data_IF_128997492253
#
_entry.id   IF_128997492253
#
_cell.length_a   1.000
_cell.length_b   1.000
_cell.length_c   1.000
_cell.angle_alpha   90.00
_cell.angle_beta   90.00
_cell.angle_gamma   90.00
#
_symmetry.space_group_name_H-M   'P 1'
#
loop_
_entity.id
_entity.type
_entity.pdbx_description
1 polymer ?
#
# COMPACT_ATOMS: atom_id res chain seq x y z
N UNK A 1 24.64 13.39 -70.87
CA UNK A 1 24.74 13.46 -69.56
C UNK A 1 24.41 14.87 -69.35
N UNK A 2 23.15 15.49 -68.59
CA UNK A 2 22.67 16.48 -68.04
C UNK A 2 21.60 16.96 -67.95
N UNK A 3 21.02 17.13 -66.93
CA UNK A 3 19.68 16.80 -66.80
C UNK A 3 18.40 17.85 -66.54
N UNK A 4 17.14 17.09 -67.41
CA UNK A 4 16.32 18.45 -67.24
C UNK A 4 15.92 19.04 -65.96
N UNK A 5 15.64 20.04 -65.49
CA UNK A 5 14.70 20.54 -64.26
C UNK A 5 12.87 21.02 -64.77
N UNK A 6 12.38 19.94 -64.18
CA UNK A 6 10.76 20.07 -64.48
C UNK A 6 10.31 20.00 -62.83
N UNK A 7 9.51 21.59 -62.57
CA UNK A 7 9.07 21.55 -61.32
C UNK A 7 8.12 20.90 -61.35
N UNK A 8 7.24 20.12 -60.27
CA UNK A 8 6.13 19.50 -59.68
C UNK A 8 5.90 19.44 -58.33
N UNK A 9 4.73 20.51 -58.00
CA UNK A 9 4.39 20.50 -56.88
C UNK A 9 4.09 19.86 -56.24
N UNK A 10 4.14 19.29 -55.13
CA UNK A 10 3.15 18.32 -53.98
C UNK A 10 2.72 19.07 -52.79
N UNK A 11 1.39 19.06 -52.92
CA UNK A 11 0.37 19.20 -51.93
C UNK A 11 0.53 19.07 -50.98
N UNK A 12 1.20 19.75 -49.52
CA UNK A 12 1.73 19.07 -48.23
C UNK A 12 -0.01 19.00 -47.66
N UNK A 13 -0.60 17.87 -47.78
CA UNK A 13 -1.62 17.85 -46.70
C UNK A 13 -1.05 17.71 -45.25
N UNK A 14 -1.49 18.78 -44.56
CA UNK A 14 -1.21 19.25 -43.26
C UNK A 14 -2.66 18.08 -42.30
N UNK A 15 -2.20 16.85 -41.83
CA UNK A 15 -2.48 16.27 -41.29
C UNK A 15 -2.17 17.09 -39.59
N UNK A 16 -3.01 18.07 -38.87
CA UNK A 16 -2.85 18.17 -37.81
C UNK A 16 -3.40 17.50 -37.23
N UNK A 17 -2.49 16.85 -36.49
CA UNK A 17 -2.82 15.85 -35.30
C UNK A 17 -3.16 16.30 -34.18
N UNK A 18 -4.48 16.62 -33.44
CA UNK A 18 -4.72 17.06 -32.37
C UNK A 18 -4.11 15.83 -31.08
N UNK A 19 -3.03 16.77 -31.01
CA UNK A 19 -2.66 16.71 -29.20
C UNK A 19 -3.75 16.68 -28.42
N UNK A 20 -4.53 15.44 -27.99
CA UNK A 20 -5.58 15.59 -26.61
C UNK A 20 -4.15 16.35 -25.63
N UNK A 21 -3.99 17.36 -25.10
CA UNK A 21 -3.54 17.17 -24.02
C UNK A 21 -4.53 16.30 -23.18
N UNK A 22 -3.39 15.72 -22.43
CA UNK A 22 -4.09 14.81 -21.35
C UNK A 22 -4.80 15.70 -20.27
N UNK A 23 -6.21 15.47 -19.89
CA UNK A 23 -6.41 16.92 -18.74
C UNK A 23 -5.68 16.73 -17.63
N UNK A 24 -4.88 17.53 -17.42
CA UNK A 24 -4.41 17.57 -15.82
C UNK A 24 -5.31 17.53 -14.80
N UNK A 25 -5.51 16.39 -14.22
CA UNK A 25 -6.46 16.17 -12.83
C UNK A 25 -5.88 17.02 -12.02
N UNK A 26 -7.75 17.48 -11.90
CA UNK A 26 -7.60 19.13 -11.05
C UNK A 26 -7.97 18.95 -9.50
N UNK A 27 -7.87 19.85 -8.57
CA UNK A 27 -7.88 19.63 -7.20
C UNK A 27 -9.56 19.82 -7.48
N UNK A 28 -10.68 19.87 -7.38
CA UNK A 28 -12.00 20.04 -7.64
C UNK A 28 -12.25 18.65 -8.28
N UNK A 29 -11.91 18.16 -9.33
CA UNK A 29 -12.13 17.13 -9.62
C UNK A 29 -11.81 15.42 -8.70
N UNK A 30 -10.80 15.89 -7.97
CA UNK A 30 -10.35 14.85 -7.07
C UNK A 30 -11.25 15.01 -6.09
N UNK A 31 -11.47 16.30 -5.65
CA UNK A 31 -12.18 16.37 -4.31
C UNK A 31 -13.53 15.90 -4.58
N UNK A 32 -14.12 16.16 -5.04
CA UNK A 32 -15.29 16.09 -5.66
C UNK A 32 -15.58 14.75 -6.13
N UNK A 33 -14.60 13.51 -6.82
CA UNK A 33 -14.50 12.32 -7.38
C UNK A 33 -15.26 11.10 -6.51
N UNK A 34 -16.35 10.68 -7.01
CA UNK A 34 -17.34 9.39 -6.16
C UNK A 34 -17.08 8.05 -7.54
N UNK A 35 -17.22 7.29 -6.37
CA UNK A 35 -17.05 5.68 -6.52
C UNK A 35 -18.10 5.47 -8.50
N UNK A 36 -18.99 6.13 -8.29
CA UNK A 36 -19.98 5.66 -9.46
C UNK A 36 -18.92 6.10 -10.86
N UNK A 37 -18.58 7.30 -11.59
CA UNK A 37 -17.65 7.79 -11.68
C UNK A 37 -16.89 6.55 -12.69
N UNK A 38 -15.77 6.06 -11.16
CA UNK A 38 -14.70 5.46 -11.65
C UNK A 38 -15.55 3.76 -11.73
N UNK A 39 -16.15 3.44 -11.80
CA UNK A 39 -17.31 2.54 -11.70
C UNK A 39 -17.43 2.23 -13.28
N UNK A 40 -18.04 3.59 -13.85
CA UNK A 40 -18.01 3.82 -15.75
C UNK A 40 -16.70 3.40 -15.81
N UNK A 41 -15.77 4.57 -15.65
CA UNK A 41 -14.78 4.44 -16.47
C UNK A 41 -13.78 2.73 -16.50
N UNK A 42 -13.94 2.41 -15.54
CA UNK A 42 -13.46 0.86 -15.31
C UNK A 42 -14.34 -0.40 -16.18
N UNK A 43 -15.77 -0.16 -16.48
CA UNK A 43 -16.54 -0.89 -17.09
C UNK A 43 -16.22 -0.43 -18.81
N UNK A 44 -16.29 0.85 -19.11
CA UNK A 44 -15.46 1.21 -20.01
C UNK A 44 -13.90 0.21 -20.66
N UNK A 45 -12.87 0.97 -19.76
CA UNK A 45 -11.72 -0.08 -19.83
C UNK A 45 -11.93 -1.61 -20.46
N UNK A 46 -12.99 -2.58 -19.80
CA UNK A 46 -13.07 -3.69 -19.69
C UNK A 46 -13.62 -4.03 -21.08
N UNK A 47 -14.58 -3.90 -21.78
CA UNK A 47 -15.21 -2.82 -22.77
C UNK A 47 -14.19 -2.87 -24.17
N UNK A 48 -13.05 -1.60 -23.66
CA UNK A 48 -12.02 -2.00 -24.91
C UNK A 48 -11.14 -2.65 -25.10
N UNK A 49 -11.13 -3.69 -23.95
CA UNK A 49 -10.23 -4.56 -23.49
C UNK A 49 -10.85 -5.68 -24.25
N UNK A 50 -12.08 -6.39 -23.86
CA UNK A 50 -12.74 -7.33 -24.88
C UNK A 50 -12.80 -7.31 -26.44
N UNK A 51 -12.63 -6.06 -26.99
CA UNK A 51 -12.57 -5.79 -28.76
C UNK A 51 -11.36 -5.84 -29.11
N UNK A 52 -10.13 -6.22 -28.52
CA UNK A 52 -9.19 -6.62 -28.63
C UNK A 52 -8.66 -7.80 -28.61
N UNK A 53 -8.44 -8.80 -29.88
CA UNK A 53 -9.30 -10.50 -29.49
C UNK A 53 -7.84 -11.17 -29.18
N UNK A 54 -6.61 -10.19 -29.62
CA UNK A 54 -5.14 -11.00 -29.00
C UNK A 54 -4.99 -11.08 -27.89
N UNK A 55 -4.96 -10.36 -26.64
CA UNK A 55 -4.71 -10.37 -25.47
C UNK A 55 -6.05 -10.89 -24.73
N UNK A 56 -7.29 -11.27 -24.94
CA UNK A 56 -8.26 -11.66 -24.64
C UNK A 56 -8.23 -13.12 -24.47
N UNK A 57 -8.86 -13.85 -23.02
CA UNK A 57 -8.68 -15.20 -22.91
C UNK A 57 -10.08 -15.22 -23.38
N UNK A 58 -10.42 -16.95 -23.61
CA UNK A 58 -11.71 -16.87 -24.18
C UNK A 58 -13.07 -16.25 -23.44
N UNK A 59 -13.85 -15.00 -23.98
CA UNK A 59 -14.70 -14.79 -23.85
C UNK A 59 -16.08 -15.99 -22.99
N UNK A 60 -16.27 -16.12 -21.76
CA UNK A 60 -17.37 -16.37 -21.56
C UNK A 60 -18.60 -15.78 -21.22
N UNK A 61 -19.69 -16.19 -21.54
CA UNK A 61 -20.94 -15.16 -21.67
C UNK A 61 -21.23 -14.00 -21.27
N UNK A 62 -22.00 -12.72 -22.18
CA UNK A 62 -22.02 -11.44 -22.15
C UNK A 62 -22.70 -11.26 -21.13
N UNK A 63 -23.58 -12.06 -20.23
CA UNK A 63 -23.95 -11.77 -19.33
C UNK A 63 -23.50 -12.31 -18.04
N UNK A 64 -22.43 -12.44 -18.40
CA UNK A 64 -21.67 -12.97 -16.71
C UNK A 64 -20.85 -11.12 -16.30
N UNK A 65 -20.92 -11.25 -14.91
CA UNK A 65 -20.10 -10.44 -13.97
C UNK A 65 -18.86 -10.17 -14.57
N UNK A 66 -17.52 -9.84 -14.44
CA UNK A 66 -16.58 -9.53 -14.16
C UNK A 66 -16.02 -10.64 -12.84
N UNK A 67 -15.31 -11.54 -13.16
CA UNK A 67 -14.61 -12.32 -11.94
C UNK A 67 -13.82 -11.22 -11.25
N UNK A 68 -13.61 -11.23 -10.04
CA UNK A 68 -12.94 -10.57 -9.36
C UNK A 68 -11.41 -10.38 -9.40
N UNK A 69 -10.88 -11.35 -10.16
CA UNK A 69 -9.62 -11.47 -10.86
C UNK A 69 -9.93 -10.80 -11.90
N UNK A 70 -10.97 -10.06 -13.15
CA UNK A 70 -10.92 -9.63 -13.93
C UNK A 70 -11.37 -8.17 -13.93
N UNK A 71 -12.02 -7.61 -12.50
CA UNK A 71 -12.37 -6.58 -12.50
C UNK A 71 -10.78 -5.85 -11.70
N UNK A 72 -10.12 -6.62 -11.23
CA UNK A 72 -9.06 -6.39 -10.96
C UNK A 72 -7.83 -6.27 -11.64
N UNK A 73 -7.82 -7.17 -12.78
CA UNK A 73 -7.06 -6.57 -13.91
C UNK A 73 -7.22 -5.57 -14.89
N UNK A 74 -8.44 -5.35 -14.82
CA UNK A 74 -9.39 -4.49 -15.50
C UNK A 74 -8.52 -3.37 -15.07
N UNK A 75 -8.64 -2.61 -13.51
CA UNK A 75 -8.34 -1.96 -12.72
C UNK A 75 -6.99 -1.28 -12.87
N UNK A 76 -6.25 -2.59 -12.82
CA UNK A 76 -4.87 -2.66 -13.28
C UNK A 76 -4.12 -2.45 -14.67
N UNK A 77 -4.98 -2.32 -15.74
CA UNK A 77 -4.89 -1.88 -16.77
C UNK A 77 -5.18 -0.25 -16.72
N UNK A 78 -5.62 0.53 -16.09
CA UNK A 78 -6.30 1.75 -15.91
C UNK A 78 -4.06 2.06 -15.30
N UNK A 79 -3.54 2.59 -16.22
CA UNK A 79 -1.99 3.26 -16.16
C UNK A 79 -1.99 4.83 -15.94
N UNK A 80 -3.02 5.11 -16.10
CA UNK A 80 -2.77 6.63 -15.42
C UNK A 80 -3.37 7.07 -14.47
N UNK A 81 -3.47 7.95 -13.32
CA UNK A 81 -3.58 7.92 -12.20
C UNK A 81 -5.69 8.59 -12.30
N UNK A 82 -6.23 7.88 -11.49
CA UNK A 82 -7.64 8.26 -11.64
C UNK A 82 -7.60 8.96 -10.31
N UNK A 83 -8.80 9.74 -10.54
CA UNK A 83 -9.00 10.76 -9.36
C UNK A 83 -9.44 10.62 -8.00
N UNK A 84 -10.16 9.81 -8.73
CA UNK A 84 -11.22 8.89 -7.02
C UNK A 84 -10.45 7.90 -6.79
N UNK A 85 -9.62 7.34 -6.98
CA UNK A 85 -8.76 6.85 -6.38
C UNK A 85 -7.66 7.24 -5.43
N UNK A 86 -7.09 8.60 -6.03
CA UNK A 86 -6.38 9.26 -5.14
C UNK A 86 -7.65 9.43 -4.19
N UNK A 87 -8.54 10.25 -4.22
CA UNK A 87 -9.21 10.74 -3.15
C UNK A 87 -9.54 9.51 -2.13
N UNK A 88 -10.00 7.88 -2.63
CA UNK A 88 -9.92 7.21 -1.78
C UNK A 88 -8.95 6.97 -0.89
N UNK A 89 -7.56 6.78 -1.61
CA UNK A 89 -6.24 6.39 -1.06
C UNK A 89 -5.79 7.73 0.18
N UNK A 90 -6.25 8.70 0.17
CA UNK A 90 -5.85 10.04 0.89
C UNK A 90 -7.13 9.77 2.07
N UNK A 91 -8.28 9.59 1.81
CA UNK A 91 -8.80 9.25 3.06
C UNK A 91 -8.33 8.06 3.45
N UNK A 92 -8.30 6.83 2.91
CA UNK A 92 -7.53 5.81 3.74
C UNK A 92 -6.67 6.23 4.78
N UNK A 93 -5.79 6.68 4.34
CA UNK A 93 -4.51 7.35 5.13
C UNK A 93 -4.64 8.15 6.21
N UNK A 94 -5.64 8.94 5.86
CA UNK A 94 -5.92 10.02 7.20
C UNK A 94 -7.05 8.90 8.13
N UNK A 95 -7.81 8.03 8.03
CA UNK A 95 -8.42 7.14 8.10
C UNK A 95 -7.38 5.98 9.54
N UNK A 96 -5.97 6.28 9.33
CA UNK A 96 -4.64 5.41 9.75
C UNK A 96 -5.21 3.68 9.25
N UNK A 97 -5.82 3.87 7.72
CA UNK A 97 -5.21 2.38 7.30
C UNK A 97 -4.80 2.52 5.81
N UNK A 98 -3.82 2.80 6.16
CA UNK A 98 -2.08 3.34 5.07
C UNK A 98 -2.29 2.64 3.95
N UNK A 99 -2.96 2.51 2.96
CA UNK A 99 -2.85 2.28 1.47
C UNK A 99 -1.18 2.19 1.71
N UNK A 100 -0.35 2.79 2.17
CA UNK A 100 1.28 2.78 1.53
C UNK A 100 1.15 3.97 0.60
N UNK A 101 1.68 3.97 -0.54
CA UNK A 101 2.29 5.36 -1.40
C UNK A 101 0.54 5.74 -2.08
N UNK A 102 0.90 6.72 -2.07
CA UNK A 102 -0.60 7.54 -2.67
C UNK A 102 -0.45 7.61 -4.28
N UNK A 103 -0.99 7.21 -5.08
CA UNK A 103 -0.49 6.86 -6.42
C UNK A 103 -1.82 7.35 -7.91
N UNK A 104 -2.79 6.99 -6.75
CA UNK A 104 -4.28 7.22 -7.66
C UNK A 104 -4.53 5.85 -8.77
N UNK A 105 -3.68 4.82 -8.48
CA UNK A 105 -3.73 3.63 -9.03
C UNK A 105 -4.39 2.60 -8.05
N UNK A 106 -4.69 1.65 -9.05
CA UNK A 106 -5.30 0.70 -8.56
C UNK A 106 -4.53 -0.14 -7.57
N UNK A 107 -4.56 -0.79 -6.77
CA UNK A 107 -3.77 -1.69 -6.11
C UNK A 107 -3.95 -2.66 -5.05
N UNK A 108 -3.42 -3.84 -4.60
CA UNK A 108 -3.35 -5.03 -3.69
C UNK A 108 -2.95 -3.57 -2.20
N UNK A 109 -2.51 -3.11 -2.38
CA UNK A 109 -2.21 -2.53 -1.19
C UNK A 109 -2.98 -1.38 -0.22
N UNK A 110 -4.20 -0.91 -1.81
CA UNK A 110 -5.40 -0.19 -1.59
C UNK A 110 -6.86 -1.08 -0.99
N UNK A 111 -6.50 -2.23 -1.41
CA UNK A 111 -7.26 -3.16 -0.97
C UNK A 111 -7.47 -3.77 0.26
N UNK A 112 -6.16 -3.71 1.03
CA UNK A 112 -5.88 -4.25 2.07
C UNK A 112 -6.59 -3.08 2.73
N UNK A 113 -6.11 -1.52 2.51
CA UNK A 113 -6.40 -0.47 3.11
C UNK A 113 -7.88 -0.36 3.43
N UNK A 114 -8.80 -0.77 2.73
CA UNK A 114 -10.04 -0.54 2.23
C UNK A 114 -10.67 -2.39 3.41
N UNK A 115 -10.21 -3.41 3.33
CA UNK A 115 -10.45 -3.98 4.22
C UNK A 115 -10.13 -4.17 5.61
N UNK A 116 -9.27 -3.28 6.08
CA UNK A 116 -9.10 -2.87 7.65
C UNK A 116 -9.79 -1.67 7.47
N UNK A 117 -9.55 -1.28 6.76
CA UNK A 117 -11.34 0.12 7.34
C UNK A 117 -12.12 -0.27 7.64
N UNK A 118 -13.07 -1.18 6.47
CA UNK A 118 -14.00 -1.78 6.81
C UNK A 118 -14.37 -2.96 8.18
N UNK A 119 -13.00 -3.88 8.69
CA UNK A 119 -12.78 -4.39 9.94
C UNK A 119 -12.95 -3.20 11.02
N UNK A 120 -12.24 -2.13 10.96
CA UNK A 120 -12.63 -0.96 11.90
C UNK A 120 -13.73 -0.73 12.27
N UNK A 121 -14.55 -0.33 11.28
CA UNK A 121 -16.21 0.14 11.02
C UNK A 121 -17.14 -0.87 11.53
N UNK A 122 -16.77 -2.38 11.68
CA UNK A 122 -17.82 -3.47 11.79
C UNK A 122 -18.66 -3.79 10.23
N UNK A 123 -17.96 -3.40 9.03
CA UNK A 123 -18.36 -3.74 7.86
C UNK A 123 -18.28 -4.80 7.66
N UNK A 124 -19.01 -5.15 6.54
CA UNK A 124 -18.50 -6.36 5.92
C UNK A 124 -16.91 -6.21 5.17
N UNK A 125 -16.45 -7.29 5.16
CA UNK A 125 -14.95 -6.83 5.08
C UNK A 125 -14.42 -8.11 3.74
N UNK A 126 -14.81 -6.91 2.43
CA UNK A 126 -14.56 -7.88 0.69
C UNK A 126 -13.89 -7.02 0.33
N UNK A 127 -13.29 -5.44 0.58
CA UNK A 127 -12.26 -5.12 0.11
C UNK A 127 -13.05 -4.18 -1.13
N UNK A 128 -14.36 -3.75 -1.12
CA UNK A 128 -14.77 -3.25 -2.06
C UNK A 128 -14.85 -1.71 -1.46
N UNK A 129 -14.76 -0.86 -2.77
CA UNK A 129 -15.59 0.39 -2.03
C UNK A 129 -17.20 0.48 -2.36
N UNK A 130 -18.06 0.13 -1.67
CA UNK A 130 -19.60 -0.33 -1.90
C UNK A 130 -20.30 1.12 -0.83
N UNK A 131 -21.74 1.15 -1.09
CA UNK A 131 -22.24 2.14 -0.98
C UNK A 131 -21.86 2.61 0.94
N UNK A 132 -22.12 1.69 1.95
CA UNK A 132 -22.17 1.86 3.43
C UNK A 132 -20.63 2.17 3.75
N UNK A 133 -19.08 1.93 2.89
CA UNK A 133 -18.12 1.56 3.19
C UNK A 133 -17.79 3.69 2.85
N UNK A 134 -18.16 3.57 2.25
CA UNK A 134 -17.79 5.02 1.10
C UNK A 134 -18.61 5.90 1.88
N UNK A 135 -19.83 6.12 2.57
CA UNK A 135 -20.75 6.39 3.26
C UNK A 135 -19.94 7.02 4.66
N UNK A 136 -19.06 5.76 4.85
CA UNK A 136 -18.58 5.98 6.52
C UNK A 136 -17.12 6.25 6.42
N UNK A 137 -16.03 6.39 5.00
CA UNK A 137 -15.04 7.01 5.08
C UNK A 137 -15.36 8.26 4.92
N UNK A 138 -16.33 8.80 4.19
CA UNK A 138 -16.53 10.28 3.62
C UNK A 138 -17.42 11.15 4.61
N UNK A 139 -17.27 10.54 6.23
CA UNK A 139 -17.88 11.52 7.44
C UNK A 139 -15.95 12.37 7.30
N UNK A 140 -15.49 12.23 6.92
CA UNK A 140 -14.40 13.27 6.38
C UNK A 140 -14.61 13.63 5.50
N UNK A 141 -14.97 15.15 5.28
CA UNK A 141 -15.59 15.98 4.41
C UNK A 141 -14.56 16.79 3.92
N UNK A 142 -13.04 17.08 4.80
CA UNK A 142 -12.23 17.96 3.98
C UNK A 142 -11.47 17.36 3.04
N UNK A 143 -11.05 18.63 2.01
CA UNK A 143 -10.53 17.97 0.81
C UNK A 143 -9.23 17.33 0.57
N UNK A 144 -9.47 16.23 0.05
CA UNK A 144 -8.40 15.44 -0.29
C UNK A 144 -6.80 15.67 -0.71
N UNK A 145 -7.01 16.76 -1.73
CA UNK A 145 -5.59 17.50 -1.93
C UNK A 145 -5.91 18.75 -1.30
N UNK A 146 -4.99 19.55 -1.79
CA UNK A 146 -4.46 20.77 -1.38
C UNK A 146 -3.29 21.78 -2.04
N UNK A 147 -3.03 22.68 -2.42
CA UNK A 147 -2.15 23.63 -2.86
C UNK A 147 -0.89 23.26 -1.77
N UNK A 148 -0.21 23.36 -1.88
CA UNK A 148 1.43 23.31 -1.06
C UNK A 148 1.70 24.93 -2.21
N UNK A 149 2.71 25.90 -1.21
CA UNK A 149 3.11 26.56 -2.06
C UNK A 149 4.79 26.21 -1.67
N UNK A 150 5.32 26.20 -2.84
CA UNK A 150 6.88 25.37 -2.16
C UNK A 150 7.90 26.90 -1.69
N UNK A 151 8.49 26.46 -0.84
CA UNK A 151 9.02 27.49 0.49
C UNK A 151 10.83 27.35 0.20
N UNK A 152 11.01 28.56 0.41
CA UNK A 152 12.40 28.94 0.15
C UNK A 152 13.33 27.77 0.99
N UNK A 153 12.82 27.09 2.13
CA UNK A 153 13.01 26.68 3.18
C UNK A 153 13.28 24.83 2.65
N UNK A 154 12.58 24.71 1.42
CA UNK A 154 12.37 23.45 1.11
C UNK A 154 13.37 23.16 -0.60
N UNK A 155 13.69 24.55 -0.97
CA UNK A 155 14.75 25.07 -1.84
C UNK A 155 16.23 24.98 -1.36
N UNK A 156 16.11 25.19 0.08
CA UNK A 156 17.55 25.27 0.30
C UNK A 156 17.60 24.32 1.28
N UNK A 157 16.82 23.28 1.37
CA UNK A 157 17.19 21.90 1.73
C UNK A 157 18.49 21.56 1.66
N UNK A 158 18.82 20.13 2.45
CA UNK A 158 19.84 19.53 1.99
C UNK A 158 19.55 18.68 1.13
N UNK A 159 19.83 18.50 -0.01
CA UNK A 159 19.37 17.47 -1.50
C UNK A 159 20.76 17.04 -1.72
N UNK A 160 20.84 15.34 -2.36
CA UNK A 160 21.59 14.79 -3.15
C UNK A 160 21.49 14.18 -4.12
N UNK A 161 22.56 14.74 -5.28
CA UNK A 161 22.15 15.06 -6.65
C UNK A 161 22.20 13.47 -7.38
N UNK A 162 22.62 12.19 -6.66
CA UNK A 162 22.62 10.94 -6.62
C UNK A 162 22.60 9.99 -5.88
N UNK A 163 21.40 8.81 -6.04
CA UNK A 163 21.78 8.06 -4.86
C UNK A 163 22.36 6.67 -5.57
N UNK A 164 23.29 6.19 -5.44
CA UNK A 164 24.43 4.91 -5.72
C UNK A 164 23.23 3.80 -5.26
N UNK A 165 23.10 2.83 -6.03
CA UNK A 165 22.65 1.38 -5.62
C UNK A 165 23.71 0.26 -5.15
N UNK A 166 25.02 0.99 -5.27
CA UNK A 166 25.98 0.04 -4.61
C UNK A 166 26.62 0.74 -3.22
N UNK A 167 26.45 -0.15 -2.18
CA UNK A 167 26.58 0.09 -0.93
C UNK A 167 28.47 0.43 -0.40
N UNK A 168 29.12 0.58 -1.27
CA UNK A 168 30.47 0.95 -0.89
C UNK A 168 30.19 2.34 -1.69
N UNK A 169 29.72 2.64 -2.61
CA UNK A 169 29.41 3.99 -3.45
C UNK A 169 28.26 5.06 -1.83
N UNK A 170 27.38 4.10 -1.76
CA UNK A 170 26.68 4.68 -0.88
C UNK A 170 27.16 5.39 0.36
N UNK A 171 28.25 4.54 1.28
CA UNK A 171 28.84 4.68 2.30
C UNK A 171 30.40 5.62 2.06
N UNK A 172 30.28 6.12 0.67
CA UNK A 172 30.97 7.19 0.66
C UNK A 172 29.92 8.91 0.80
N UNK A 173 28.74 8.83 0.55
CA UNK A 173 28.14 9.99 0.87
C UNK A 173 28.14 10.01 2.42
N UNK A 174 27.80 11.46 2.86
CA UNK A 174 28.15 11.73 4.30
C UNK A 174 26.92 12.33 4.73
N UNK A 175 25.23 11.98 4.00
CA UNK A 175 24.29 11.51 4.56
C UNK A 175 23.41 11.26 3.01
N UNK A 176 22.82 10.11 3.03
CA UNK A 176 21.59 9.67 1.64
C UNK A 176 20.41 9.97 2.18
N UNK A 177 20.01 11.13 1.48
CA UNK A 177 18.75 11.71 1.60
C UNK A 177 17.87 11.95 0.59
N UNK A 178 17.06 13.31 0.13
CA UNK A 178 16.35 13.09 -0.68
C UNK A 178 17.17 13.63 -2.29
N UNK A 179 16.69 13.56 -3.33
CA UNK A 179 17.23 13.90 -4.34
C UNK A 179 16.86 15.09 -5.05
N UNK A 180 15.74 15.69 -4.32
CA UNK A 180 15.14 17.10 -5.12
C UNK A 180 13.70 17.44 -4.16
N UNK A 181 13.37 18.53 -4.40
CA UNK A 181 12.12 18.77 -3.32
C UNK A 181 10.53 18.10 -3.54
N UNK A 182 10.93 17.43 -5.13
CA UNK A 182 9.78 16.51 -5.70
C UNK A 182 9.61 15.30 -4.40
N UNK A 183 10.76 14.63 -4.60
CA UNK A 183 10.53 13.41 -3.54
C UNK A 183 10.57 13.32 -2.38
N UNK A 184 11.43 14.85 -1.90
CA UNK A 184 10.85 15.58 -0.36
C UNK A 184 9.35 15.77 0.07
N UNK A 185 8.56 16.28 -1.13
CA UNK A 185 7.16 16.86 -0.92
C UNK A 185 6.28 15.66 -1.30
N UNK A 186 6.84 14.44 -1.99
CA UNK A 186 6.54 13.16 -1.95
C UNK A 186 6.32 12.53 -1.20
N UNK A 187 7.47 12.18 -0.28
CA UNK A 187 7.67 11.49 1.52
C UNK A 187 6.96 12.55 2.23
N UNK A 188 6.58 13.65 2.49
CA UNK A 188 5.71 14.37 3.08
C UNK A 188 4.40 14.68 3.00
N UNK A 189 3.89 14.28 1.80
CA UNK A 189 2.60 14.38 1.93
C UNK A 189 2.17 12.66 0.88
N UNK A 190 3.10 11.79 1.44
CA UNK A 190 2.79 10.07 1.24
C UNK A 190 2.86 10.02 -0.42
N UNK A 191 3.01 10.78 -1.33
CA UNK A 191 2.69 10.70 -2.63
C UNK A 191 3.93 10.13 -3.53
N UNK A 192 3.77 9.15 -4.32
CA UNK A 192 4.32 8.84 -5.43
C UNK A 192 5.22 9.94 -6.25
N UNK A 193 6.22 9.98 -6.52
CA UNK A 193 6.75 11.37 -7.38
C UNK A 193 5.77 10.92 -8.67
N UNK A 194 5.77 9.90 -9.41
CA UNK A 194 4.36 10.19 -10.44
C UNK A 194 3.68 10.82 -10.35
N UNK A 195 2.84 10.06 -9.31
CA UNK A 195 1.75 11.35 -9.53
C UNK A 195 1.84 12.78 -9.10
N UNK A 196 2.82 12.63 -8.10
CA UNK A 196 3.15 14.31 -7.66
C UNK A 196 3.38 15.32 -8.82
N UNK A 197 4.10 14.38 -10.04
CA UNK A 197 4.30 15.02 -11.16
C UNK A 197 3.28 15.06 -11.83
N UNK A 198 2.11 13.91 -12.09
CA UNK A 198 1.42 14.12 -12.86
C UNK A 198 0.62 15.13 -12.55
N UNK A 199 -0.25 15.48 -11.49
CA UNK A 199 -0.72 16.45 -11.07
C UNK A 199 -0.21 17.81 -11.18
N UNK A 200 0.96 17.42 -11.62
CA UNK A 200 1.74 19.18 -11.41
C UNK A 200 3.00 19.11 -12.52
N UNK A 201 2.11 19.14 -13.99
CA UNK A 201 3.19 18.99 -14.67
C UNK A 201 4.10 20.55 -15.34
N UNK A 202 3.74 21.27 -14.66
CA UNK A 202 4.02 22.58 -14.87
C UNK A 202 4.85 23.84 -14.05
N UNK A 203 4.78 22.40 -12.74
CA UNK A 203 5.68 23.15 -11.67
C UNK A 203 6.92 23.21 -11.51
N UNK A 204 7.74 24.31 -10.82
CA UNK A 204 8.60 24.74 -11.08
C UNK A 204 9.56 24.35 -9.26
N UNK A 205 10.07 23.38 -9.45
CA UNK A 205 10.23 22.60 -8.01
C UNK A 205 11.23 23.55 -7.51
N UNK A 206 12.00 24.08 -8.00
CA UNK A 206 13.07 25.21 -7.28
C UNK A 206 12.86 26.17 -7.48
N UNK A 207 11.86 26.82 -7.73
CA UNK A 207 11.56 28.21 -7.33
C UNK A 207 10.07 28.67 -6.43
N UNK A 208 10.49 29.33 -5.31
CA UNK A 208 9.62 29.26 -4.38
C UNK A 208 8.51 30.54 -4.38
N UNK A 209 7.32 29.81 -3.93
CA UNK A 209 6.01 30.54 -4.33
C UNK A 209 5.46 29.28 -5.39
N UNK A 210 6.00 28.86 -5.86
CA UNK A 210 5.47 27.63 -6.52
C UNK A 210 3.95 26.79 -5.82
N UNK A 211 2.88 27.17 -6.10
CA UNK A 211 2.23 26.06 -6.01
C UNK A 211 1.83 24.81 -6.37
N UNK A 212 2.17 23.45 -5.40
CA UNK A 212 1.98 22.43 -6.20
C UNK A 212 0.49 21.62 -5.20
N UNK A 213 -0.18 21.12 -6.05
CA UNK A 213 -1.41 20.51 -5.86
C UNK A 213 -0.61 18.82 -4.94
N UNK A 214 -0.78 18.59 -3.51
CA UNK A 214 -0.50 17.54 -3.28
C UNK A 214 -1.74 17.01 -2.31
N UNK A 215 -1.34 15.38 -2.23
CA UNK A 215 -2.19 14.90 -1.19
C UNK A 215 -2.42 15.57 0.50
N UNK A 216 -3.46 15.30 0.94
CA UNK A 216 -3.36 16.01 2.21
C UNK A 216 -3.57 15.16 3.17
N UNK A 217 -2.69 14.16 3.65
CA UNK A 217 -2.81 13.05 4.73
C UNK A 217 -3.14 12.96 5.86
N UNK A 218 -3.80 14.33 6.50
CA UNK A 218 -4.22 14.66 7.71
C UNK A 218 -2.81 14.37 8.82
N UNK A 219 -3.77 14.26 10.28
CA UNK A 219 -2.45 14.10 11.26
C UNK A 219 -2.31 12.75 11.56
N UNK A 220 -0.41 12.85 11.95
CA UNK A 220 -0.35 11.82 12.33
C UNK A 220 -1.40 10.72 13.27
N UNK A 221 -1.37 9.21 13.47
CA UNK A 221 -2.15 8.60 14.67
C UNK A 221 -1.78 8.81 15.73
N UNK A 222 -2.81 9.08 17.07
CA UNK A 222 -2.27 9.33 18.37
C UNK A 222 -2.67 8.23 19.28
N UNK A 223 -2.36 8.24 20.37
CA UNK A 223 -2.63 6.77 21.28
C UNK A 223 -1.01 6.16 21.25
N UNK A 224 -0.87 5.36 22.28
CA UNK A 224 -0.14 4.11 22.69
C UNK A 224 -0.23 2.76 21.93
N UNK A 225 0.33 2.54 21.36
CA UNK A 225 0.57 1.21 21.16
C UNK A 225 0.72 -0.07 21.59
N UNK A 226 -0.01 -0.85 22.03
CA UNK A 226 0.72 -1.78 23.19
C UNK A 226 1.03 -3.11 22.20
N UNK A 227 0.49 -3.01 21.41
CA UNK A 227 0.96 -4.63 20.40
C UNK A 227 0.86 -4.23 18.80
N UNK A 228 1.98 -5.17 18.10
CA UNK A 228 1.91 -4.96 16.77
C UNK A 228 1.65 -6.52 16.40
N UNK A 229 0.78 -6.58 15.48
CA UNK A 229 0.56 -8.19 14.78
C UNK A 229 1.29 -7.67 12.98
N UNK A 230 2.70 -8.67 12.84
CA UNK A 230 2.80 -8.79 11.24
C UNK A 230 2.52 -9.70 11.08
N UNK A 231 1.70 -9.45 10.01
CA UNK A 231 0.98 -10.38 8.61
C UNK A 231 1.80 -11.09 7.81
N UNK A 232 2.24 -11.85 8.10
CA UNK A 232 3.62 -12.54 7.18
C UNK A 232 2.55 -12.71 5.37
N UNK A 233 0.93 -13.47 5.89
CA UNK A 233 0.34 -13.88 4.33
C UNK A 233 -0.25 -12.69 3.99
N UNK A 234 -0.64 -11.50 4.73
CA UNK A 234 -1.37 -10.42 4.41
C UNK A 234 -0.28 -9.54 3.64
N UNK A 235 0.95 -9.32 4.19
CA UNK A 235 2.03 -8.33 3.94
C UNK A 235 1.75 -6.91 4.80
N UNK A 236 1.37 -7.08 5.78
CA UNK A 236 0.79 -6.38 6.59
C UNK A 236 0.95 -5.96 7.79
N UNK A 237 1.25 -4.59 8.83
CA UNK A 237 1.18 -4.51 10.46
C UNK A 237 -0.15 -4.05 10.76
N UNK A 238 -0.79 -4.54 11.93
CA UNK A 238 -2.00 -4.56 12.28
C UNK A 238 -1.29 -3.80 13.97
N UNK A 239 -1.11 -2.68 14.07
CA UNK A 239 -1.06 -1.69 15.36
C UNK A 239 -2.38 -1.55 16.83
N UNK A 240 -1.85 -2.20 17.42
CA UNK A 240 -3.16 -1.90 18.37
C UNK A 240 -2.82 -1.50 19.54
N UNK A 241 -4.06 -0.24 20.46
CA UNK A 241 -3.79 -0.03 21.83
C UNK A 241 -4.15 -0.79 22.89
N UNK A 242 -4.26 -0.44 24.01
CA UNK A 242 -4.22 -0.88 25.25
C UNK A 242 -5.80 -1.88 25.11
N UNK A 243 -6.84 -1.09 24.91
CA UNK A 243 -7.90 -1.33 24.77
C UNK A 243 -8.51 -2.73 23.39
N UNK A 244 -7.15 -2.92 22.84
CA UNK A 244 -7.37 -4.19 21.46
C UNK A 244 -8.12 -3.64 20.24
N UNK A 245 -8.35 -2.29 20.49
CA UNK A 245 -8.55 -1.59 18.74
C UNK A 245 -7.07 -1.18 18.44
N UNK A 246 -7.77 -1.18 16.94
CA UNK A 246 -6.34 -0.96 15.80
C UNK A 246 -6.48 0.52 15.87
N UNK A 247 -5.21 1.26 16.09
CA UNK A 247 -4.52 2.89 16.27
C UNK A 247 -4.44 2.94 14.29
N UNK A 248 -3.32 2.10 14.04
CA UNK A 248 -2.79 2.33 12.15
C UNK A 248 -2.55 0.80 12.31
N UNK A 249 -3.06 0.81 10.64
CA UNK A 249 -2.57 -0.18 10.07
C UNK A 249 -1.75 0.27 8.66
N UNK A 250 -0.86 -0.56 8.12
CA UNK A 250 -0.06 -0.15 7.39
C UNK A 250 0.92 -1.44 5.64
N UNK A 251 0.46 -1.41 4.55
CA UNK A 251 1.29 -2.79 3.94
C UNK A 251 2.81 -2.39 4.69
N UNK A 252 3.42 -3.77 4.53
CA UNK A 252 4.39 -4.23 4.86
C UNK A 252 5.40 -5.20 4.13
N UNK A 253 6.63 -4.76 3.43
CA UNK A 253 7.39 -6.08 2.55
C UNK A 253 8.37 -6.79 4.12
N UNK A 254 7.76 -7.90 4.27
CA UNK A 254 8.19 -8.82 5.42
C UNK A 254 9.09 -10.02 4.11
N UNK A 255 9.84 -11.02 5.41
CA UNK A 255 11.15 -11.60 4.69
C UNK A 255 10.31 -12.92 4.71
N UNK A 256 11.23 -12.83 3.35
CA UNK A 256 10.45 -14.35 2.12
C UNK A 256 10.83 -15.22 3.01
N UNK A 257 10.48 -16.82 2.39
CA UNK A 257 11.01 -17.97 2.80
C UNK A 257 12.46 -18.57 3.31
N UNK A 258 13.36 -17.95 2.18
CA UNK A 258 14.87 -17.85 2.04
C UNK A 258 15.41 -17.18 3.07
N UNK A 259 14.90 -15.85 3.63
CA UNK A 259 15.35 -15.30 4.45
C UNK A 259 14.17 -14.73 5.40
N UNK A 260 13.41 -15.70 5.92
CA UNK A 260 12.85 -15.92 7.33
C UNK A 260 12.63 -14.67 8.22
N UNK A 261 11.30 -14.17 8.61
CA UNK A 261 11.11 -12.98 9.34
C UNK A 261 11.38 -13.99 10.65
N UNK A 262 11.61 -13.39 11.85
CA UNK A 262 11.59 -14.12 13.11
C UNK A 262 10.49 -14.94 13.22
N UNK A 263 9.86 -15.91 14.12
CA UNK A 263 9.13 -16.31 14.80
C UNK A 263 8.80 -16.28 16.16
N UNK A 264 7.90 -15.68 16.86
CA UNK A 264 7.56 -15.99 18.70
C UNK A 264 7.93 -14.29 18.86
N UNK A 265 7.28 -14.16 19.82
CA UNK A 265 6.85 -13.11 20.18
C UNK A 265 8.00 -12.10 20.58
N UNK A 266 8.08 -11.07 20.06
CA UNK A 266 9.01 -10.05 20.39
C UNK A 266 8.62 -8.36 21.04
N UNK A 267 9.25 -7.89 21.55
CA UNK A 267 8.79 -6.26 21.94
C UNK A 267 10.23 -5.43 21.35
N UNK A 268 9.37 -4.12 21.16
CA UNK A 268 10.00 -3.29 21.28
C UNK A 268 11.57 -2.79 21.68
N UNK A 269 12.58 -2.50 21.17
CA UNK A 269 13.85 -2.28 22.49
C UNK A 269 14.13 -1.28 22.34
N UNK A 270 14.30 -0.40 21.02
CA UNK A 270 14.49 0.84 21.00
C UNK A 270 14.05 1.37 19.64
N UNK A 271 13.85 2.77 19.59
CA UNK A 271 13.69 3.78 18.33
C UNK A 271 15.01 4.59 17.60
N UNK A 272 15.12 4.47 16.74
CA UNK A 272 15.97 5.84 15.99
C UNK A 272 15.61 6.04 14.80
N UNK A 273 15.32 7.26 15.31
CA UNK A 273 15.25 8.32 13.88
C UNK A 273 16.32 8.73 13.35
N UNK A 274 16.47 8.74 11.92
CA UNK A 274 17.41 9.36 10.80
C UNK A 274 19.13 8.34 11.42
N UNK A 275 18.31 7.08 11.21
CA UNK A 275 19.68 5.84 11.70
C UNK A 275 20.76 5.88 10.45
N UNK A 276 22.26 5.71 10.49
CA UNK A 276 23.32 5.29 9.99
C UNK A 276 22.84 3.98 9.84
N UNK A 277 23.83 3.24 9.11
CA UNK A 277 23.84 1.91 8.30
C UNK A 277 24.70 1.06 8.46
N UNK A 278 25.24 0.34 9.38
CA UNK A 278 26.14 -0.59 9.80
C UNK A 278 26.00 -2.26 8.88
N UNK A 279 26.67 -2.02 7.71
CA UNK A 279 26.62 -3.36 6.60
C UNK A 279 27.65 -4.06 7.02
N UNK A 280 27.20 -5.12 7.03
CA UNK A 280 28.07 -5.92 7.34
C UNK A 280 27.85 -7.52 6.47
N UNK A 281 28.57 -7.87 5.58
CA UNK A 281 28.19 -9.01 4.59
C UNK A 281 28.09 -10.68 5.11
N UNK A 282 29.13 -10.69 5.97
CA UNK A 282 29.17 -11.94 6.77
C UNK A 282 27.75 -12.15 8.06
N UNK A 283 26.86 -11.13 7.93
CA UNK A 283 26.28 -11.25 9.38
C UNK A 283 24.70 -10.68 8.41
N UNK A 284 24.36 -9.87 7.17
CA UNK A 284 23.40 -9.65 6.96
C UNK A 284 22.62 -9.87 5.55
N UNK A 285 23.86 -9.95 4.16
CA UNK A 285 24.01 -10.78 2.84
C UNK A 285 24.68 -10.48 1.76
N UNK A 286 25.10 -10.29 0.85
CA UNK A 286 26.14 -9.99 0.03
C UNK A 286 25.48 -9.04 -1.07
N UNK A 287 25.72 -8.15 -0.38
CA UNK A 287 25.36 -6.79 -1.70
C UNK A 287 26.12 -6.36 -2.99
N UNK A 288 25.46 -6.87 -3.84
CA UNK A 288 26.69 -6.65 -5.44
C UNK A 288 28.49 -7.19 -4.58
N UNK A 289 29.26 -6.66 -5.14
CA UNK A 289 30.98 -7.52 -4.80
C UNK A 289 31.21 -6.90 -3.23
N UNK A 290 30.13 -6.07 -2.61
CA UNK A 290 30.59 -5.93 -1.53
C UNK A 290 31.75 -7.06 -0.41
N UNK A 291 32.36 -6.76 0.19
CA UNK A 291 33.07 -8.11 0.92
C UNK A 291 33.27 -7.36 2.41
N UNK A 292 33.32 -5.98 2.51
CA UNK A 292 33.97 -5.58 3.67
C UNK A 292 32.57 -4.76 4.60
N UNK A 293 33.50 -4.16 5.87
CA UNK A 293 32.52 -3.43 6.39
C UNK A 293 32.66 -2.36 6.19
N UNK A 294 30.88 -1.70 6.16
CA UNK A 294 30.72 -0.33 5.48
C UNK A 294 29.77 0.56 6.34
N UNK A 295 30.13 1.58 6.68
CA UNK A 295 29.68 2.76 7.52
C UNK A 295 28.36 3.43 6.18
N UNK A 296 27.44 3.32 6.17
CA UNK A 296 26.81 4.25 5.65
C UNK A 296 25.90 5.45 6.45
N UNK A 297 26.06 6.26 5.88
CA UNK A 297 25.56 7.29 6.68
C UNK A 297 23.91 7.74 7.09
N UNK A 298 23.35 8.22 7.58
CA UNK A 298 21.62 8.50 7.95
C UNK A 298 21.04 9.27 6.66
N UNK A 299 20.09 8.98 6.19
CA UNK A 299 18.80 9.45 5.30
C UNK A 299 17.80 8.95 5.02
N UNK A 300 16.70 9.60 4.49
CA UNK A 300 15.44 8.86 4.38
C UNK A 300 15.48 7.91 2.83
N UNK A 301 16.70 8.39 1.83
CA UNK A 301 17.28 6.94 1.20
C UNK A 301 18.03 6.33 1.50
N UNK A 302 18.15 6.09 2.99
CA UNK A 302 19.49 4.73 3.35
C UNK A 302 18.73 3.35 3.62
N UNK A 303 19.85 2.28 3.64
CA UNK A 303 18.85 0.71 3.51
C UNK A 303 17.99 0.91 4.75
N UNK A 304 17.74 1.62 5.27
CA UNK A 304 16.38 1.43 6.68
C UNK A 304 15.62 2.53 6.58
N UNK A 305 15.61 3.61 5.75
CA UNK A 305 15.38 4.66 5.55
C UNK A 305 15.21 5.79 6.96
N UNK A 306 13.89 6.39 7.06
CA UNK A 306 14.33 7.46 8.01
C UNK A 306 13.91 7.20 9.66
N UNK A 307 13.56 5.85 9.82
CA UNK A 307 13.65 5.28 11.30
C UNK A 307 13.83 4.13 11.61
N UNK A 308 14.11 4.06 12.09
CA UNK A 308 14.66 2.28 12.95
C UNK A 308 14.02 2.18 14.42
N UNK A 309 13.08 0.53 14.30
CA UNK A 309 12.04 0.46 15.64
C UNK A 309 12.85 -1.22 15.75
N UNK A 310 13.72 -0.88 16.58
CA UNK A 310 14.76 -2.27 16.70
C UNK A 310 13.89 -3.49 17.54
N UNK A 311 13.84 -4.26 17.13
CA UNK A 311 12.86 -5.38 18.20
C UNK A 311 14.01 -6.43 19.18
N UNK A 312 13.84 -7.28 20.11
CA UNK A 312 14.21 -7.83 20.82
C UNK A 312 15.19 -8.98 20.37
N UNK A 313 15.13 -9.67 19.15
CA UNK A 313 15.72 -10.39 18.16
C UNK A 313 17.01 -9.88 17.72
N UNK A 314 18.01 -9.88 18.10
CA UNK A 314 19.55 -8.71 17.61
C UNK A 314 18.86 -8.75 16.38
N UNK A 315 19.04 -7.96 15.21
CA UNK A 315 19.88 -7.62 13.88
C UNK A 315 18.50 -7.19 13.64
N UNK A 316 16.94 -7.60 13.84
CA UNK A 316 15.66 -7.64 13.58
C UNK A 316 15.05 -5.94 13.56
N UNK A 317 14.12 -5.77 12.79
CA UNK A 317 13.54 -4.34 13.02
C UNK A 317 12.42 -4.33 11.91
N UNK A 318 11.85 -3.53 12.45
CA UNK A 318 10.30 -2.16 11.58
C UNK A 318 11.07 -0.96 11.21
N UNK A 319 11.25 -1.04 10.10
CA UNK A 319 11.80 0.02 9.42
C UNK A 319 11.56 1.06 8.19
N UNK A 320 11.52 2.17 7.51
CA UNK A 320 11.24 2.68 6.69
C UNK A 320 11.97 2.05 5.14
N UNK A 321 11.75 2.65 4.09
CA UNK A 321 12.62 2.25 2.73
C UNK A 321 12.48 3.85 1.92
N UNK A 322 13.90 3.37 1.46
CA UNK A 322 14.17 4.37 -0.24
C UNK A 322 13.03 4.38 -1.10
N UNK A 323 12.24 2.76 -1.53
CA UNK A 323 11.80 2.86 -1.96
C UNK A 323 10.38 2.45 -1.95
N UNK A 324 9.31 3.37 -1.67
CA UNK A 324 8.01 3.02 -1.16
C UNK A 324 7.14 2.79 -1.99
N UNK A 325 7.35 2.94 -3.31
CA UNK A 325 6.24 2.02 -4.46
C UNK A 325 6.73 0.46 -4.32
N UNK A 326 7.46 0.23 -3.48
CA UNK A 326 8.04 -1.44 -3.71
C UNK A 326 7.48 -2.19 -2.28
N UNK A 327 6.72 -1.22 -1.62
CA UNK A 327 6.46 -1.57 -0.01
C UNK A 327 4.88 -3.10 -0.57
N UNK A 328 5.45 -4.38 -0.25
CA UNK A 328 4.68 -5.72 -0.73
C UNK A 328 4.85 -5.65 -1.91
N UNK A 329 5.65 -5.42 -2.74
CA UNK A 329 5.90 -6.41 -4.44
C UNK A 329 6.87 -6.85 -4.08
N UNK A 330 7.92 -6.71 -2.83
CA UNK A 330 9.16 -7.79 -3.26
C UNK A 330 9.21 -8.08 -2.25
N UNK A 331 9.92 -9.29 -1.98
CA UNK A 331 10.92 -9.52 -0.54
C UNK A 331 11.70 -8.88 0.14
N UNK A 332 11.50 -9.14 1.48
CA UNK A 332 12.98 -8.58 2.70
C UNK A 332 14.05 -9.40 2.87
N UNK A 333 14.95 -9.23 3.05
CA UNK A 333 16.06 -10.13 3.71
C UNK A 333 15.71 -10.58 5.58
N UNK A 334 14.21 -10.45 6.05
CA UNK A 334 14.00 -10.69 7.09
C UNK A 334 13.64 -9.93 7.69
N UNK A 335 13.65 -8.16 7.54
CA UNK A 335 13.25 -6.85 8.23
C UNK A 335 11.91 -7.21 7.93
N UNK A 336 10.99 -5.99 8.71
CA UNK A 336 9.65 -5.53 8.05
C UNK A 336 9.93 -4.32 7.81
N UNK A 337 9.88 -4.04 6.67
CA UNK A 337 9.75 -2.67 5.88
C UNK A 337 8.25 -1.87 5.28
N UNK A 338 8.47 -0.84 5.89
CA UNK A 338 6.96 0.49 5.66
C UNK A 338 7.70 1.28 5.12
N UNK A 339 6.86 2.05 4.18
CA UNK A 339 6.98 3.38 3.94
C UNK A 339 7.47 4.01 5.26
N UNK A 340 8.74 5.62 4.79
CA UNK A 340 9.65 5.93 5.78
C UNK A 340 8.38 6.81 6.73
N UNK A 341 7.22 7.23 5.89
CA UNK A 341 5.98 8.03 6.56
C UNK A 341 4.83 7.18 8.01
N UNK A 342 5.06 5.78 7.32
CA UNK A 342 4.20 4.93 7.94
C UNK A 342 5.02 4.35 9.03
N UNK A 343 6.19 4.25 8.89
CA UNK A 343 7.14 4.11 10.05
C UNK A 343 7.74 4.84 11.16
N UNK A 344 7.65 6.11 10.52
CA UNK A 344 7.92 7.58 11.44
C UNK A 344 6.14 7.16 12.23
N UNK A 345 5.30 7.50 12.23
CA UNK A 345 3.90 7.16 12.40
C UNK A 345 3.82 6.34 13.42
N UNK A 346 4.52 5.34 13.30
CA UNK A 346 4.50 4.03 13.89
C UNK A 346 5.64 4.11 15.36
N UNK A 347 6.70 4.70 14.76
CA UNK A 347 7.51 5.16 15.58
C UNK A 347 7.42 5.79 17.17
N UNK A 348 5.89 7.56 16.52
CA UNK A 348 5.53 8.26 17.38
C UNK A 348 4.97 7.50 18.50
N UNK A 349 4.23 6.55 18.41
CA UNK A 349 2.81 5.33 19.39
C UNK A 349 3.65 4.51 19.55
N UNK A 350 4.65 3.81 19.55
CA UNK A 350 5.23 2.62 20.22
C UNK A 350 6.00 3.17 21.54
N UNK A 351 6.14 1.82 22.12
CA UNK A 351 6.94 1.82 23.69
C UNK A 351 8.48 0.98 23.57
N UNK A 352 8.86 1.72 24.14
CA UNK A 352 10.31 0.56 24.46
C UNK A 352 9.96 -0.43 25.57
N UNK A 353 10.31 -1.90 25.21
CA UNK A 353 10.31 -2.67 26.52
C UNK A 353 8.69 -2.88 26.63
N UNK A 354 7.16 -1.93 26.28
CA UNK A 354 5.82 -2.07 26.84
C UNK A 354 5.01 -2.77 25.17
N UNK A 355 5.41 -2.01 23.85
CA UNK A 355 5.06 -2.46 22.63
C UNK A 355 5.74 -4.24 22.18
N UNK A 356 4.70 -4.92 22.47
CA UNK A 356 4.87 -6.39 22.06
C UNK A 356 4.49 -6.69 20.45
N UNK A 357 5.37 -7.36 19.63
CA UNK A 357 5.30 -7.40 18.09
C UNK A 357 5.16 -8.84 18.42
N UNK A 358 4.02 -9.50 17.50
CA UNK A 358 3.94 -11.29 17.35
C UNK A 358 3.80 -11.15 15.45
N UNK A 359 4.64 -11.42 15.50
CA UNK A 359 4.83 -12.23 13.89
C UNK A 359 3.75 -13.62 13.49
N UNK A 360 2.65 -13.15 12.60
CA UNK A 360 1.82 -14.25 12.53
C UNK A 360 2.41 -15.07 11.20
N UNK A 361 2.46 -16.18 11.72
CA UNK A 361 2.74 -17.62 10.50
C UNK A 361 1.39 -17.69 9.33
N UNK A 362 1.34 -18.24 8.52
CA UNK A 362 0.69 -18.82 7.44
C UNK A 362 -0.57 -19.14 8.01
N UNK A 363 -2.17 -18.49 7.78
CA UNK A 363 -3.28 -19.28 8.14
C UNK A 363 -3.77 -18.96 9.55
N UNK A 364 -2.86 -17.96 10.31
CA UNK A 364 -3.38 -17.31 11.61
C UNK A 364 -3.78 -15.83 11.68
N UNK A 365 -4.76 -16.46 11.86
CA UNK A 365 -5.95 -14.78 12.16
C UNK A 365 -5.38 -14.05 12.95
N UNK A 366 -5.58 -12.55 12.76
CA UNK A 366 -5.30 -11.76 13.82
C UNK A 366 -5.91 -11.67 15.04
N UNK A 367 -5.53 -11.34 16.20
CA UNK A 367 -6.39 -12.19 17.05
C UNK A 367 -7.05 -10.90 17.59
N UNK A 368 -8.57 -10.67 17.48
CA UNK A 368 -9.47 -9.69 18.00
C UNK A 368 -10.33 -9.24 16.49
N UNK A 369 -10.25 -9.91 15.89
CA UNK A 369 -10.68 -9.84 14.22
C UNK A 369 -12.28 -10.32 14.79
N UNK A 370 -13.28 -9.57 15.22
CA UNK A 370 -14.62 -9.74 15.05
C UNK A 370 -14.82 -10.62 13.92
N UNK A 371 -14.60 -12.01 14.11
CA UNK A 371 -15.31 -12.54 13.00
C UNK A 371 -16.38 -12.46 12.47
N UNK A 372 -16.10 -12.21 10.72
CA UNK A 372 -17.30 -11.87 9.86
C UNK A 372 -18.17 -12.73 10.16
N UNK A 373 -19.80 -12.23 11.14
CA UNK A 373 -20.73 -13.02 11.10
C UNK A 373 -21.04 -13.91 9.37
N UNK A 374 -21.29 -15.42 9.97
CA UNK A 374 -21.38 -15.64 8.48
C UNK A 374 -22.64 -15.66 8.13
N UNK A 375 -22.31 -15.35 6.24
CA UNK A 375 -23.91 -14.86 5.38
C UNK A 375 -25.17 -15.63 6.27
N UNK A 376 -26.22 -14.69 6.59
CA UNK A 376 -27.19 -14.59 6.77
C UNK A 376 -28.12 -15.64 5.35
N UNK A 377 -27.82 -17.07 5.55
CA UNK A 377 -28.49 -17.73 4.41
C UNK A 377 -27.70 -18.96 4.03
N UNK A 378 -28.16 -20.03 5.49
CA UNK A 378 -28.44 -21.25 5.64
C UNK A 378 -28.95 -21.27 6.55
N UNK A 379 -30.79 -21.48 6.07
CA UNK A 379 -31.45 -22.23 7.49
C UNK A 379 -31.06 -23.78 7.62
N UNK A 380 -30.15 -24.06 8.78
CA UNK A 380 -29.94 -25.27 9.20
C UNK A 380 -31.54 -25.77 9.15
N UNK A 381 -31.95 -26.80 8.87
CA UNK A 381 -32.56 -27.32 9.07
C UNK A 381 -33.00 -28.18 9.87
N UNK A 382 -33.84 -27.67 10.69
CA UNK A 382 -34.06 -28.48 12.34
C UNK A 382 -34.53 -29.58 12.34
N UNK A 383 -33.47 -31.06 13.13
CA UNK A 383 -34.38 -32.05 12.96
C UNK A 383 -35.41 -32.16 13.96
N UNK A 384 -36.52 -33.27 13.19
CA UNK A 384 -37.84 -32.92 13.99
C UNK A 384 -37.94 -33.97 15.51
N UNK A 385 -38.94 -33.76 16.20
CA UNK A 385 -38.78 -34.35 17.52
C UNK A 385 -39.42 -35.91 17.31
N UNK A 386 -38.90 -36.93 18.03
CA UNK A 386 -39.18 -37.77 18.71
C UNK A 386 -40.25 -38.87 18.19
N UNK A 387 -40.16 -40.61 17.48
CA UNK A 387 -40.66 -41.33 17.65
C UNK A 387 -40.16 -42.56 18.26
N UNK A 388 -40.64 -42.87 19.43
CA UNK A 388 -40.38 -44.03 19.97
C UNK A 388 -41.76 -44.78 19.88
N UNK A 389 -42.05 -46.22 19.34
CA UNK A 389 -41.71 -47.28 20.30
C UNK A 389 -41.97 -48.25 19.54
N UNK A 390 -41.45 -49.88 19.78
CA UNK A 390 -41.66 -50.86 19.89
C UNK A 390 -41.14 -52.01 20.43
N UNK A 391 -41.88 -52.65 21.20
CA UNK A 391 -40.78 -54.04 21.69
C UNK A 391 -41.41 -55.12 21.04
N UNK A 392 -40.41 -56.58 21.12
CA UNK A 392 -40.27 -57.88 21.12
C UNK A 392 -40.35 -58.16 22.21
N UNK A 393 -41.17 -59.68 21.69
CA UNK A 393 -41.42 -60.02 22.94
C UNK A 393 -40.06 -61.61 23.00
N UNK A 394 -40.11 -61.75 24.80
CA UNK A 394 -39.86 -63.31 25.43
C UNK A 394 -39.08 -64.36 24.29
N UNK A 395 -37.77 -64.63 24.72
CA UNK A 395 -37.80 -66.01 24.62
C UNK A 395 -37.04 -66.66 26.09
N UNK A 396 -37.59 -67.66 26.99
CA UNK A 396 -37.24 -67.62 27.87
C UNK A 396 -36.41 -69.07 27.74
N UNK A 397 -34.95 -69.12 28.66
CA UNK A 397 -34.82 -70.17 29.40
C UNK A 397 -33.30 -70.98 29.62
N UNK A 398 -33.40 -71.14 30.89
CA UNK A 398 -32.48 -72.14 31.34
C UNK A 398 -30.73 -72.17 31.96
N UNK A 399 -30.90 -72.06 33.26
CA UNK A 399 -29.65 -72.49 34.22
C UNK A 399 -29.11 -73.44 33.70
N UNK A 400 -27.91 -74.45 34.64
CA UNK A 400 -27.50 -73.86 35.48
C UNK A 400 -25.76 -74.06 35.56
N UNK A 401 -24.88 -73.33 36.86
CA UNK A 401 -24.09 -73.71 37.48
C UNK A 401 -23.28 -72.88 38.10
#
# INVERSE_FOLDING_TARGET
MRRLSSLMGLGLLLLSGTHLQAATLGADEINAAEPGAFRERLAEAERKRAEKPDEAPPAKDPDTLPTEDEARRAAEALTDPDPFLVRLQVLLDRAHASPGVIDGLSGENTVKAIRLFEERRGLPVDGRVDDDMWRALTQDSAPAVKTYEITEKDIDGRYVKRIPSDYADLAKLKWVGYRGVEEMLGERFHMSEGLLEALNPDAQWTKAGTGALVADPGAAPEGLVTRIEVDKSRGEILAYGEDGKIIMTAPATIGSEDTPSPSGDMRVERVAHDPGYTYNPKKNFQQGQNKELLEIAPGPNGPVGSVWIALTKPTYGIHGTPEPTKIDKTNSHGCVRLTNWDAEALAGIVEKERTEVHFLEEGQEPTGATAAAPPAGETAAQPAPDAAPAASPDNAGSQPG
#
